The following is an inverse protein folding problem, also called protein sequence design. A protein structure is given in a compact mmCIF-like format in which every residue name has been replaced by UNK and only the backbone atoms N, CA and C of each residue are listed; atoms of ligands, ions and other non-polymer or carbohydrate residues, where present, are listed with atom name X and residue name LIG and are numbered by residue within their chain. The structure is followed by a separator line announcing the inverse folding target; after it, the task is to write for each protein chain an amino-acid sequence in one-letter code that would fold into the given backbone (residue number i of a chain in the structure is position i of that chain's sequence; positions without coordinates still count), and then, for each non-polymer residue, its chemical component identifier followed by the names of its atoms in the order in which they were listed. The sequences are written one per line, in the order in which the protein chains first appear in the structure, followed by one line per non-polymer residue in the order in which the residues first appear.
data_IF_095511865828
#
_entry.id   IF_095511865828
#
_cell.length_a   1.000
_cell.length_b   1.000
_cell.length_c   1.000
_cell.angle_alpha   90.00
_cell.angle_beta   90.00
_cell.angle_gamma   90.00
#
_symmetry.space_group_name_H-M   'P 1'
#
loop_
_entity.id
_entity.type
_entity.pdbx_description
1 polymer ?
#
# COMPACT_ATOMS: atom_id res chain seq x y z
N UNK A 1 -3.09 14.88 11.93
CA UNK A 1 -4.09 13.39 11.76
C UNK A 1 -3.51 12.75 11.86
N UNK A 2 -3.60 11.18 12.86
CA UNK A 2 -3.32 9.98 12.90
C UNK A 2 -2.97 9.21 11.76
N UNK A 3 -2.00 9.03 10.89
CA UNK A 3 -1.24 8.23 9.72
C UNK A 3 -2.17 7.33 9.43
N UNK A 4 -2.40 6.43 10.28
CA UNK A 4 -3.34 4.79 10.45
C UNK A 4 -5.30 5.29 10.23
N UNK A 5 -5.68 6.41 11.00
CA UNK A 5 -6.60 6.54 11.03
C UNK A 5 -7.36 6.55 9.67
N UNK A 6 -8.00 5.74 9.42
CA UNK A 6 -9.28 5.26 7.72
C UNK A 6 -10.39 5.88 7.77
N UNK A 7 -10.04 7.31 6.53
CA UNK A 7 -10.96 8.30 6.88
C UNK A 7 -11.66 8.43 4.94
N UNK A 8 -10.39 8.46 4.71
CA UNK A 8 -10.57 8.39 3.12
C UNK A 8 -11.65 7.31 2.31
N UNK A 9 -12.37 7.83 1.71
CA UNK A 9 -13.39 6.91 0.92
C UNK A 9 -12.79 6.74 -0.33
N UNK A 10 -13.06 5.14 -0.90
CA UNK A 10 -12.40 4.96 -2.05
C UNK A 10 -12.26 6.12 -3.13
N UNK A 11 -13.32 7.02 -3.34
CA UNK A 11 -13.30 8.11 -4.11
C UNK A 11 -12.07 8.92 -3.84
N UNK A 12 -12.17 9.28 -2.57
CA UNK A 12 -10.90 10.00 -2.23
C UNK A 12 -9.94 9.48 -2.36
N UNK A 13 -9.47 8.22 -1.95
CA UNK A 13 -8.20 7.57 -2.27
C UNK A 13 -7.70 7.40 -3.68
N UNK A 14 -8.48 7.52 -4.54
CA UNK A 14 -7.99 7.00 -5.98
C UNK A 14 -7.80 8.45 -6.42
N UNK A 15 -8.92 9.48 -6.04
CA UNK A 15 -8.70 10.76 -6.27
C UNK A 15 -6.75 11.05 -5.79
N UNK A 16 -6.51 11.01 -4.82
CA UNK A 16 -5.28 11.54 -4.34
C UNK A 16 -4.16 10.62 -4.75
N UNK A 17 -4.39 9.27 -5.48
CA UNK A 17 -2.86 8.49 -5.78
C UNK A 17 -3.09 8.37 -7.57
N UNK A 18 -4.09 9.59 -7.99
CA UNK A 18 -4.94 9.61 -9.40
C UNK A 18 -4.55 8.35 -10.24
N UNK A 19 -5.31 7.53 -9.52
CA UNK A 19 -5.78 6.21 -10.59
C UNK A 19 -7.77 6.31 -10.38
N UNK A 20 -7.85 5.37 -11.16
CA UNK A 20 -9.19 5.05 -11.39
C UNK A 20 -9.21 3.63 -9.99
N UNK A 21 -10.21 3.98 -9.36
CA UNK A 21 -11.21 3.42 -8.52
C UNK A 21 -10.72 1.73 -8.24
N UNK A 22 -11.58 1.12 -9.78
CA UNK A 22 -11.08 -0.55 -9.94
C UNK A 22 -9.46 -0.57 -9.86
N UNK A 23 -8.33 0.18 -9.80
CA UNK A 23 -7.08 0.24 -9.44
C UNK A 23 -7.56 -0.57 -8.05
N UNK A 24 -7.71 0.22 -7.15
CA UNK A 24 -7.72 -0.35 -5.91
C UNK A 24 -8.86 -1.86 -5.83
N UNK A 25 -9.90 -1.91 -6.23
CA UNK A 25 -10.65 -3.17 -5.77
C UNK A 25 -9.33 -4.11 -6.13
N UNK A 26 -8.39 -3.59 -7.15
CA UNK A 26 -7.95 -4.75 -7.79
C UNK A 26 -7.23 -4.75 -6.84
N UNK A 27 -6.93 -4.21 -5.88
CA UNK A 27 -5.19 -4.62 -5.52
C UNK A 27 -5.89 -5.22 -4.06
N UNK A 28 -6.96 -4.93 -4.15
CA UNK A 28 -7.79 -5.38 -2.46
C UNK A 28 -7.47 -6.98 -2.87
N UNK A 29 -8.53 -7.13 -4.00
CA UNK A 29 -8.71 -8.46 -4.59
C UNK A 29 -7.36 -9.46 -4.47
N UNK A 30 -6.05 -8.90 -5.04
CA UNK A 30 -4.91 -9.57 -5.19
C UNK A 30 -4.25 -9.46 -3.69
N UNK A 31 -5.16 -9.02 -2.39
CA UNK A 31 -4.71 -9.03 -1.00
C UNK A 31 -3.09 -8.21 -0.98
N UNK A 32 -3.08 -7.25 -1.27
CA UNK A 32 -2.26 -6.06 -2.07
C UNK A 32 -2.26 -5.35 -0.45
N UNK A 33 -3.63 -4.91 -0.31
CA UNK A 33 -4.03 -3.52 0.67
C UNK A 33 -5.55 -4.70 1.42
N UNK A 34 -5.91 -4.03 2.72
CA UNK A 34 -7.12 -4.44 3.22
C UNK A 34 -7.39 -2.71 3.88
N UNK A 35 -8.41 -2.49 3.50
CA UNK A 35 -9.11 -1.12 3.18
C UNK A 35 -9.83 -1.27 4.60
N UNK A 36 -9.92 -0.56 5.31
CA UNK A 36 -11.02 -1.04 6.42
C UNK A 36 -12.57 -0.68 5.94
N UNK A 37 -13.57 -1.72 6.56
CA UNK A 37 -14.61 -1.80 6.07
C UNK A 37 -15.70 -0.72 7.18
N UNK A 38 -16.41 -0.03 6.78
CA UNK A 38 -18.08 0.56 7.23
C UNK A 38 -18.61 0.42 6.49
N UNK A 39 -19.87 -0.80 7.07
CA UNK A 39 -20.99 -1.24 6.39
C UNK A 39 -20.35 -1.82 5.01
N UNK A 40 -20.50 -1.46 3.41
CA UNK A 40 -20.12 -1.67 2.44
C UNK A 40 -19.53 -0.66 1.99
N UNK A 41 -18.83 0.16 2.31
CA UNK A 41 -17.85 1.41 2.10
C UNK A 41 -16.59 0.90 2.62
N UNK A 42 -15.56 1.53 1.20
CA UNK A 42 -14.05 1.35 2.18
C UNK A 42 -13.43 2.33 2.33
N UNK A 43 -12.52 2.33 3.59
CA UNK A 43 -12.07 3.57 3.93
C UNK A 43 -10.61 3.35 3.81
N UNK A 44 -9.79 4.40 3.81
CA UNK A 44 -8.21 3.98 3.52
C UNK A 44 -7.55 4.97 4.82
N UNK A 45 -6.36 5.19 5.04
CA UNK A 45 -5.85 5.73 5.91
C UNK A 45 -4.68 6.27 5.32
N UNK A 46 -3.82 7.36 5.83
CA UNK A 46 -2.81 7.52 4.78
C UNK A 46 -1.69 7.01 4.68
N UNK A 47 -1.73 5.83 5.78
CA UNK A 47 -0.14 4.71 5.39
C UNK A 47 -1.05 3.86 4.37
N UNK A 48 -2.39 3.77 4.28
CA UNK A 48 -3.13 3.00 3.17
C UNK A 48 -2.20 3.42 1.86
N UNK A 49 -2.81 5.01 1.73
CA UNK A 49 -2.03 5.68 0.09
C UNK A 49 -1.14 5.49 -0.05
N UNK A 50 0.44 5.97 1.12
CA UNK A 50 1.51 5.78 1.06
C UNK A 50 1.89 4.23 0.41
N UNK A 51 1.45 3.10 0.70
CA UNK A 51 1.52 1.60 0.64
C UNK A 51 1.53 1.74 -0.44
N UNK A 52 0.17 2.04 -1.40
CA UNK A 52 -0.87 1.75 -2.75
C UNK A 52 0.20 2.60 -3.50
N UNK A 53 1.23 4.05 -3.16
CA UNK A 53 1.75 4.79 -3.94
C UNK A 53 3.13 3.69 -4.14
N UNK A 54 3.70 3.08 -3.29
CA UNK A 54 4.68 2.55 -2.81
C UNK A 54 4.36 1.06 -4.27
N UNK A 55 3.54 0.21 -4.35
CA UNK A 55 3.01 -0.85 -4.67
C UNK A 55 3.02 -0.19 -6.01
N UNK A 56 2.30 0.65 -6.96
CA UNK A 56 2.59 1.24 -8.02
C UNK A 56 3.71 1.83 -8.44
N UNK A 57 4.51 2.09 -7.44
CA UNK A 57 5.99 2.43 -8.59
C UNK A 57 6.54 0.90 -8.76
N UNK A 58 6.60 0.17 -7.96
CA UNK A 58 7.27 -1.12 -8.05
C UNK A 58 6.69 -1.85 -8.91
N UNK A 59 5.24 -1.33 -9.17
CA UNK A 59 4.51 -2.15 -10.72
C UNK A 59 5.13 -1.61 -11.75
N UNK A 60 4.99 -0.33 -12.07
CA UNK A 60 4.70 0.51 -13.15
C UNK A 60 6.30 0.94 -13.27
N UNK A 61 7.22 1.35 -12.23
CA UNK A 61 8.38 1.92 -12.56
C UNK A 61 9.16 0.59 -12.58
N UNK A 62 9.40 -0.35 -11.74
CA UNK A 62 10.00 -1.57 -11.54
C UNK A 62 9.78 -2.31 -12.51
N UNK A 63 8.62 -2.39 -13.14
CA UNK A 63 7.63 -3.09 -13.94
C UNK A 63 8.28 -4.96 -13.42
N UNK A 64 7.39 -5.03 -12.09
CA UNK A 64 7.05 -6.19 -11.68
C UNK A 64 5.71 -6.32 -11.50
N UNK A 65 5.27 -7.48 -11.59
CA UNK A 65 3.76 -7.98 -12.19
C UNK A 65 3.17 -8.17 -10.73
N UNK A 66 2.11 -8.02 -10.24
CA UNK A 66 1.26 -8.12 -9.05
C UNK A 66 1.71 -9.38 -8.53
N UNK A 67 1.34 -10.85 -9.13
CA UNK A 67 2.15 -12.05 -8.55
C UNK A 67 3.62 -11.97 -8.09
N UNK A 68 4.61 -11.02 -9.18
CA UNK A 68 5.86 -11.15 -8.59
C UNK A 68 6.00 -10.08 -7.20
N UNK A 69 5.76 -9.69 -7.22
CA UNK A 69 5.00 -8.07 -5.97
C UNK A 69 4.95 -8.60 -4.84
N UNK A 70 3.59 -9.53 -4.87
CA UNK A 70 2.95 -10.76 -3.75
C UNK A 70 4.79 -11.89 -3.08
N UNK A 71 5.21 -12.59 -4.27
CA UNK A 71 6.20 -13.01 -3.69
C UNK A 71 7.44 -12.57 -2.99
N UNK A 72 7.68 -11.73 -4.02
CA UNK A 72 9.06 -10.49 -3.50
C UNK A 72 8.63 -10.09 -1.90
N UNK A 73 7.72 -9.95 -2.05
CA UNK A 73 6.89 -8.95 -0.48
C UNK A 73 7.26 -9.81 0.80
N UNK A 74 7.44 -11.59 0.50
CA UNK A 74 7.38 -12.75 1.37
C UNK A 74 9.10 -12.56 1.96
N UNK A 75 9.85 -11.88 1.30
CA UNK A 75 11.41 -12.05 1.49
C UNK A 75 12.03 -10.57 1.67
N UNK A 76 11.63 -9.55 1.05
CA UNK A 76 12.08 -8.56 0.68
C UNK A 76 10.69 -7.18 1.34
N UNK A 77 11.36 -6.74 2.30
CA UNK A 77 10.48 -5.18 2.91
C UNK A 77 10.42 -4.32 1.57
N UNK A 78 9.66 -3.32 1.03
CA UNK A 78 9.50 -2.78 0.13
C UNK A 78 10.84 -1.23 0.10
N UNK A 79 11.43 -0.96 1.38
CA UNK A 79 12.14 -0.07 1.49
C UNK A 79 13.58 -0.71 1.02
N UNK A 80 13.70 -2.32 0.84
CA UNK A 80 14.70 -2.27 0.15
C UNK A 80 13.84 -2.47 -1.18
N UNK A 81 13.23 -3.36 -1.91
CA UNK A 81 13.08 -3.28 -3.24
C UNK A 81 13.31 -1.67 -3.83
N UNK A 82 12.96 -0.82 -2.82
CA UNK A 82 12.45 0.80 -4.29
C UNK A 82 13.96 1.32 -3.82
N UNK A 83 15.29 0.84 -2.98
CA UNK A 83 16.01 1.37 -2.33
C UNK A 83 16.00 2.73 -1.86
N UNK A 84 15.10 2.66 -0.88
CA UNK A 84 14.34 4.10 0.20
C UNK A 84 15.96 4.31 0.80
N UNK A 85 16.25 5.71 0.75
CA UNK A 85 17.17 6.18 0.93
C UNK A 85 16.41 6.36 2.86
N UNK A 86 17.92 6.46 3.82
CA UNK A 86 17.88 6.28 5.20
C UNK A 86 16.86 7.73 6.00
N UNK A 87 17.11 8.42 5.06
CA UNK A 87 15.87 9.83 5.49
C UNK A 87 14.48 9.44 5.58
N UNK A 88 14.61 8.71 4.75
CA UNK A 88 12.72 8.16 4.18
C UNK A 88 12.78 6.95 4.99
N UNK A 89 13.14 6.40 5.12
CA UNK A 89 13.23 4.88 5.69
C UNK A 89 12.71 4.74 7.54
N UNK A 90 13.47 5.84 7.49
CA UNK A 90 13.30 6.81 9.47
C UNK A 90 11.81 7.19 9.75
N UNK A 91 11.17 7.79 8.67
CA UNK A 91 9.87 8.41 8.32
C UNK A 91 9.16 7.12 8.20
N UNK A 92 9.19 6.37 7.45
CA UNK A 92 8.19 5.50 6.82
C UNK A 92 7.79 4.24 8.07
N UNK A 93 6.64 4.84 7.93
CA UNK A 93 5.68 3.52 9.33
C UNK A 93 6.12 1.65 8.91
N UNK A 94 6.03 1.50 7.64
CA UNK A 94 6.63 0.13 7.13
C UNK A 94 7.94 -0.24 7.86
N UNK A 95 8.91 0.82 7.68
CA UNK A 95 9.90 0.41 8.44
C UNK A 95 10.09 0.16 10.32
N UNK A 96 9.10 1.44 10.36
CA UNK A 96 8.77 1.80 12.14
C UNK A 96 8.40 0.24 12.46
N UNK A 97 7.24 -0.32 11.99
CA UNK A 97 6.81 -1.66 13.04
C UNK A 97 7.49 -2.64 12.15
N UNK A 98 8.75 -3.04 11.78
CA UNK A 98 9.27 -4.42 11.10
C UNK A 98 9.29 -4.55 10.36
N UNK A 99 7.80 -4.48 9.32
CA UNK A 99 7.61 -5.46 8.00
C UNK A 99 5.95 -4.74 7.81
N UNK A 100 5.87 -5.63 6.75
CA UNK A 100 4.26 -5.66 5.46
C UNK A 100 3.71 -4.98 6.45
N UNK A 101 3.34 -3.73 5.75
CA UNK A 101 1.66 -3.18 6.37
C UNK A 101 0.27 -4.09 6.86
N UNK A 102 0.34 -4.84 5.96
CA UNK A 102 -0.94 -6.00 5.69
C UNK A 102 -0.47 -7.05 5.11
N UNK A 103 0.36 -7.94 5.62
CA UNK A 103 0.71 -9.04 4.82
C UNK A 103 0.90 -10.78 6.07
N UNK A 104 0.41 -9.76 6.94
CA UNK A 104 0.06 -10.82 8.32
C UNK A 104 -1.18 -12.08 8.40
N UNK A 105 -2.08 -11.37 7.38
CA UNK A 105 -3.53 -12.58 7.71
C UNK A 105 -3.93 -13.44 6.47
N UNK A 106 -2.86 -13.89 5.67
CA UNK A 106 -3.36 -15.08 4.71
C UNK A 106 -2.91 -16.32 5.01
#
# INVERSE_FOLDING_TARGET
MKPDKAIFSIGTAANMLEVHPRTLRIYEKEGLIKPIRRGQRRYYSMNDITWISCIRTIIHEHGITIAGLKKLLRFTPCWQILNCPEEKRKNCIAYKKGGLLHLEDA
#
